data_IF_338029967735
#
_entry.id   IF_338029967735
#
_cell.length_a   1.000
_cell.length_b   1.000
_cell.length_c   1.000
_cell.angle_alpha   90.00
_cell.angle_beta   90.00
_cell.angle_gamma   90.00
#
_symmetry.space_group_name_H-M   'P 1'
#
loop_
_entity.id
_entity.type
_entity.pdbx_description
1 polymer ?
#
# COMPACT_ATOMS: atom_id res chain seq x y z
N UNK A 1 1.80 -14.65 11.60
CA UNK A 1 2.61 -13.66 9.94
C UNK A 1 3.42 -14.19 9.61
N UNK A 2 3.58 -14.24 8.39
CA UNK A 2 4.68 -14.95 7.64
C UNK A 2 5.64 -13.80 7.28
N UNK A 3 7.05 -14.29 7.51
CA UNK A 3 8.07 -13.53 8.02
C UNK A 3 9.07 -13.53 7.07
N UNK A 4 9.37 -13.50 5.83
CA UNK A 4 10.32 -13.93 4.80
C UNK A 4 11.62 -13.43 5.50
N UNK A 5 12.89 -14.14 5.49
CA UNK A 5 14.21 -13.27 4.77
C UNK A 5 13.78 -12.90 3.84
N UNK A 6 14.80 -11.31 3.50
CA UNK A 6 14.48 -10.73 2.65
C UNK A 6 16.19 -10.56 2.54
N UNK A 7 17.33 -10.46 0.90
CA UNK A 7 18.12 -10.21 0.24
C UNK A 7 18.00 -8.67 0.58
N UNK A 8 18.84 -7.78 1.31
CA UNK A 8 19.55 -6.32 0.59
C UNK A 8 20.69 -6.08 0.29
N UNK A 9 20.33 -4.60 -0.29
CA UNK A 9 21.48 -4.44 -0.51
C UNK A 9 22.19 -3.49 0.30
N UNK A 10 22.80 -2.86 0.12
CA UNK A 10 23.57 -1.90 1.51
C UNK A 10 22.53 -0.51 1.91
N UNK A 11 21.87 -0.75 0.84
CA UNK A 11 21.17 0.41 0.84
C UNK A 11 19.70 0.35 1.37
N UNK A 12 19.64 -1.12 1.68
CA UNK A 12 18.59 -1.74 2.35
C UNK A 12 17.37 -1.88 0.61
N UNK A 13 17.27 -1.74 -0.29
CA UNK A 13 16.98 -2.23 -0.90
C UNK A 13 16.30 -3.73 -0.91
N UNK A 14 15.80 -4.52 -1.38
CA UNK A 14 15.40 -5.85 -1.23
C UNK A 14 15.88 -6.46 -2.86
N UNK A 15 16.87 -7.44 -2.34
CA UNK A 15 16.92 -8.21 -3.93
C UNK A 15 16.11 -9.19 -4.41
N UNK A 16 15.33 -9.21 -4.92
CA UNK A 16 14.12 -10.48 -5.41
C UNK A 16 13.67 -10.46 -6.84
N UNK A 17 14.13 -11.90 -6.89
CA UNK A 17 14.02 -12.18 -9.00
C UNK A 17 11.89 -12.57 -8.42
N UNK A 18 11.49 -12.57 -9.50
CA UNK A 18 10.13 -12.72 -9.86
C UNK A 18 9.28 -13.69 -9.20
N UNK A 19 10.34 -14.90 -9.33
CA UNK A 19 10.36 -16.09 -9.05
C UNK A 19 9.78 -16.51 -7.23
N UNK A 20 10.65 -15.39 -6.26
CA UNK A 20 10.79 -14.97 -5.35
C UNK A 20 9.73 -14.18 -5.14
N UNK A 21 9.56 -12.97 -5.78
CA UNK A 21 8.20 -12.21 -5.32
C UNK A 21 6.70 -13.15 -5.60
N UNK A 22 6.77 -14.30 -6.71
CA UNK A 22 5.78 -14.87 -6.58
C UNK A 22 5.37 -15.53 -5.41
N UNK A 23 6.46 -16.49 -5.03
CA UNK A 23 6.66 -17.56 -3.54
C UNK A 23 6.20 -16.57 -2.64
N UNK A 24 6.65 -15.41 -2.34
CA UNK A 24 6.42 -14.58 -1.52
C UNK A 24 4.80 -14.39 -1.50
N UNK A 25 4.11 -13.91 -2.36
CA UNK A 25 2.66 -13.82 -2.97
C UNK A 25 2.05 -14.96 -2.22
N UNK A 26 2.45 -15.91 -2.81
CA UNK A 26 1.47 -17.35 -1.81
C UNK A 26 1.72 -17.43 -1.49
N UNK A 27 2.81 -16.88 -0.22
CA UNK A 27 2.91 -17.45 1.39
C UNK A 27 2.25 -16.14 1.31
N UNK A 28 2.14 -15.40 1.49
CA UNK A 28 1.05 -14.45 2.11
C UNK A 28 -0.55 -14.66 2.19
N UNK A 29 -0.87 -15.13 0.91
CA UNK A 29 -2.02 -15.92 0.59
C UNK A 29 -2.71 -16.78 1.66
N UNK A 30 -1.22 -17.79 1.48
CA UNK A 30 -1.82 -19.32 2.10
C UNK A 30 -1.66 -18.91 3.34
N UNK A 31 -1.03 -17.61 4.39
CA UNK A 31 -1.00 -17.42 5.86
C UNK A 31 -2.47 -16.72 5.58
N UNK A 32 -2.60 -15.57 5.21
CA UNK A 32 -3.75 -14.82 5.34
C UNK A 32 -4.98 -15.41 4.84
N UNK A 33 -5.51 -16.25 3.98
CA UNK A 33 -6.17 -16.95 3.20
C UNK A 33 -6.52 -18.17 2.86
N UNK A 34 -6.19 -19.58 2.92
CA UNK A 34 -5.92 -20.64 2.89
C UNK A 34 -6.19 -21.14 1.71
N UNK A 35 -7.63 -20.78 1.74
CA UNK A 35 -8.70 -21.54 0.71
C UNK A 35 -8.57 -20.99 -0.54
N UNK A 36 -8.20 -19.56 -0.68
CA UNK A 36 -7.70 -19.12 -2.11
C UNK A 36 -6.76 -19.73 -3.09
N UNK A 37 -5.90 -20.30 -1.98
CA UNK A 37 -4.79 -21.65 -2.91
C UNK A 37 -5.80 -22.70 -3.63
N UNK A 38 -6.69 -23.27 -2.93
CA UNK A 38 -7.23 -24.56 -3.05
C UNK A 38 -8.37 -24.06 -4.05
N UNK A 39 -8.90 -23.15 -4.43
CA UNK A 39 -9.94 -22.43 -4.80
C UNK A 39 -9.94 -21.64 -5.30
N UNK A 40 -9.97 -20.86 -6.94
CA UNK A 40 -10.05 -19.98 -7.60
C UNK A 40 -11.32 -19.20 -6.80
N UNK A 41 -10.80 -18.15 -5.67
CA UNK A 41 -11.47 -17.23 -5.37
C UNK A 41 -11.14 -15.31 -4.92
N UNK A 42 -11.64 -14.57 -4.65
CA UNK A 42 -11.21 -12.91 -4.47
C UNK A 42 -10.52 -12.73 -3.39
N UNK A 43 -9.38 -12.59 -3.27
CA UNK A 43 -9.07 -12.26 -1.86
C UNK A 43 -9.57 -10.30 -1.75
N UNK A 44 -9.84 -10.34 -0.56
CA UNK A 44 -10.50 -9.45 0.52
C UNK A 44 -9.16 -8.35 0.55
N UNK A 45 -8.73 -7.65 -0.48
CA UNK A 45 -7.72 -6.72 -0.17
C UNK A 45 -7.57 -5.74 1.30
N UNK A 46 -8.87 -5.31 1.17
CA UNK A 46 -8.77 -4.67 2.62
C UNK A 46 -8.48 -5.50 4.00
N UNK A 47 -8.99 -6.28 4.13
CA UNK A 47 -8.81 -7.22 5.74
C UNK A 47 -7.08 -7.80 4.73
N UNK A 48 -6.62 -7.88 4.03
CA UNK A 48 -5.11 -8.30 3.61
C UNK A 48 -4.39 -6.53 4.16
N UNK A 49 -4.95 -5.53 3.93
CA UNK A 49 -4.46 -4.66 4.49
C UNK A 49 -4.57 -4.09 5.93
N UNK A 50 -5.40 -4.32 6.40
CA UNK A 50 -6.11 -3.30 7.74
C UNK A 50 -5.68 -5.18 8.58
N UNK A 51 -6.76 -6.19 8.78
CA UNK A 51 -6.21 -7.33 9.84
C UNK A 51 -4.65 -7.73 9.66
N UNK A 52 -4.34 -8.23 7.98
CA UNK A 52 -2.90 -8.86 8.16
C UNK A 52 -1.73 -8.11 8.20
N UNK A 53 -1.93 -6.73 7.40
CA UNK A 53 -0.69 -5.99 7.25
C UNK A 53 -0.88 -4.88 8.61
N UNK A 54 -1.90 -4.76 9.15
CA UNK A 54 -1.88 -4.05 10.45
C UNK A 54 -2.16 -2.32 10.03
N UNK A 55 -2.24 -1.99 8.82
CA UNK A 55 -2.55 -0.87 8.20
C UNK A 55 -3.81 -0.40 8.28
N UNK A 56 -3.58 1.21 8.64
CA UNK A 56 -4.95 1.85 8.42
C UNK A 56 -4.88 2.25 7.31
N UNK A 57 -6.37 2.93 6.61
CA UNK A 57 -7.09 3.12 5.64
C UNK A 57 -7.43 4.56 5.54
N UNK A 58 -6.97 5.61 4.86
CA UNK A 58 -7.58 6.81 4.63
C UNK A 58 -8.23 7.31 2.90
N UNK A 59 -8.77 8.18 3.18
CA UNK A 59 -8.98 8.70 1.59
C UNK A 59 -9.08 9.83 1.60
N UNK A 60 -8.25 10.36 0.47
CA UNK A 60 -8.23 11.97 0.32
C UNK A 60 -8.14 12.04 -1.13
N UNK A 61 -8.17 13.27 -1.92
CA UNK A 61 -7.81 13.67 -3.51
C UNK A 61 -6.43 13.61 -3.11
N UNK A 62 -5.48 13.00 -4.02
CA UNK A 62 -4.15 13.43 -3.95
C UNK A 62 -3.46 14.15 -5.11
N UNK A 63 -4.57 14.52 -6.09
CA UNK A 63 -4.29 15.49 -7.40
C UNK A 63 -5.61 15.82 -7.81
N UNK A 64 -5.52 16.55 -8.50
CA UNK A 64 -6.70 17.52 -9.07
C UNK A 64 -6.73 16.31 -10.73
N UNK A 65 -6.27 15.91 -10.94
CA UNK A 65 -6.30 15.43 -12.34
C UNK A 65 -6.06 13.82 -11.99
N UNK A 66 -6.40 13.32 -10.72
CA UNK A 66 -5.79 11.31 -10.93
C UNK A 66 -4.73 10.49 -11.08
N UNK A 67 -3.63 11.77 -11.08
CA UNK A 67 -2.31 11.30 -11.49
C UNK A 67 -2.08 9.84 -10.35
N UNK A 68 -2.17 10.66 -9.09
CA UNK A 68 -1.52 9.88 -7.90
C UNK A 68 -2.83 9.36 -7.33
N UNK A 69 -2.49 7.68 -7.49
CA UNK A 69 -3.42 6.76 -6.78
C UNK A 69 -3.83 6.36 -5.73
N UNK A 70 -2.49 6.14 -4.97
CA UNK A 70 -2.27 5.74 -3.56
C UNK A 70 -1.17 6.21 -3.24
N UNK A 71 -1.01 6.19 -2.08
CA UNK A 71 0.61 5.96 -1.16
C UNK A 71 0.28 5.80 0.15
N UNK A 72 1.97 5.12 0.60
CA UNK A 72 2.02 4.36 1.46
C UNK A 72 3.05 5.39 2.47
N UNK A 73 2.43 5.40 4.11
CA UNK A 73 2.89 6.60 4.92
C UNK A 73 3.81 5.94 5.65
N UNK A 74 5.19 5.53 6.00
CA UNK A 74 6.04 4.62 6.51
C UNK A 74 6.61 5.39 8.48
N UNK A 75 6.29 6.61 8.15
CA UNK A 75 6.80 6.91 9.42
C UNK A 75 5.63 8.43 9.79
N UNK A 76 5.13 8.42 11.03
CA UNK A 76 4.28 9.48 11.48
C UNK A 76 4.56 11.32 10.72
N UNK A 77 3.88 11.52 10.39
CA UNK A 77 4.10 13.38 9.74
C UNK A 77 2.72 13.29 9.54
N UNK A 78 3.23 14.82 9.61
CA UNK A 78 2.21 15.97 9.39
C UNK A 78 2.12 16.69 7.75
N UNK A 79 2.88 16.38 6.91
CA UNK A 79 3.04 16.64 5.73
C UNK A 79 3.08 15.96 4.65
N UNK A 80 1.79 15.50 4.76
CA UNK A 80 1.04 14.44 3.75
C UNK A 80 0.25 15.03 2.45
N UNK A 81 0.88 15.44 1.38
CA UNK A 81 0.29 16.05 0.56
C UNK A 81 -1.01 15.81 -0.28
N UNK A 82 -1.92 16.40 -0.08
CA UNK A 82 -3.18 16.38 -0.53
C UNK A 82 -3.53 17.42 -1.57
N UNK A 83 -4.84 17.29 -2.09
CA UNK A 83 -5.27 18.08 -3.18
C UNK A 83 -6.91 18.72 -2.60
N UNK A 84 -7.53 19.84 -2.17
CA UNK A 84 -8.19 20.42 -2.00
C UNK A 84 -8.96 21.21 -3.08
N UNK A 85 -10.24 20.19 -3.43
CA UNK A 85 -10.99 20.61 -4.97
C UNK A 85 -11.74 21.76 -4.89
N UNK A 86 -11.94 21.89 -3.11
CA UNK A 86 -12.58 23.50 -2.84
C UNK A 86 -11.99 24.50 -3.12
N UNK A 87 -10.88 24.44 -2.50
CA UNK A 87 -10.10 26.05 -3.04
C UNK A 87 -9.04 25.28 -4.24
N UNK A 88 -9.12 24.44 -5.06
CA UNK A 88 -8.35 24.32 -5.87
C UNK A 88 -6.81 24.46 -5.99
N UNK A 89 -6.21 23.71 -4.35
CA UNK A 89 -5.09 24.27 -4.07
C UNK A 89 -4.23 22.62 -3.40
N UNK A 90 -3.29 22.94 -3.34
CA UNK A 90 -2.12 21.90 -2.38
C UNK A 90 -2.54 22.27 -1.01
N UNK A 91 -2.41 20.93 -0.25
CA UNK A 91 -2.58 21.60 1.31
C UNK A 91 -1.96 19.69 1.87
N UNK A 92 -1.88 19.99 3.46
CA UNK A 92 -0.96 19.09 3.85
C UNK A 92 -1.93 18.81 5.44
N UNK A 93 -2.06 17.29 4.83
CA UNK A 93 -2.53 16.74 6.73
C UNK A 93 -1.49 16.19 7.44
N UNK A 94 -2.71 15.19 8.29
CA UNK A 94 -0.93 14.41 9.03
C UNK A 94 -1.62 13.53 8.96
N UNK A 95 -0.38 12.26 8.62
CA UNK A 95 -1.13 10.48 9.38
C UNK A 95 0.08 10.02 9.76
N UNK A 96 -0.38 8.88 10.22
CA UNK A 96 0.43 8.23 11.52
C UNK A 96 1.08 6.73 10.27
N UNK A 97 2.56 6.71 10.82
CA UNK A 97 3.16 5.29 10.20
C UNK A 97 1.81 4.30 9.90
N UNK A 98 2.46 3.97 9.10
CA UNK A 98 1.71 2.04 8.41
C UNK A 98 0.45 2.54 7.97
N UNK A 99 0.04 3.93 7.62
CA UNK A 99 -1.37 4.23 6.96
C UNK A 99 -1.16 4.32 5.60
N UNK A 100 -2.85 3.63 4.71
CA UNK A 100 -2.65 3.84 3.19
C UNK A 100 -3.52 4.79 3.14
N UNK A 101 -2.78 5.44 2.32
CA UNK A 101 -3.80 6.84 1.51
C UNK A 101 -3.88 6.74 0.19
N UNK A 102 -5.55 6.30 -0.08
CA UNK A 102 -5.70 5.95 -1.58
C UNK A 102 -7.03 7.19 -2.28
N UNK A 103 -6.40 7.54 -3.74
CA UNK A 103 -7.25 8.56 -4.17
C UNK A 103 -8.94 7.91 -3.93
N UNK A 104 -9.88 9.68 -3.76
CA UNK A 104 -10.90 9.22 -3.53
C UNK A 104 -11.82 9.13 -4.84
N UNK A 105 -11.39 9.45 -5.97
CA UNK A 105 -11.65 8.72 -7.54
C UNK A 105 -11.64 7.26 -7.64
N UNK A 106 -10.89 6.87 -7.05
CA UNK A 106 -10.91 5.23 -6.88
C UNK A 106 -12.41 4.42 -5.97
N UNK A 107 -13.39 5.47 -5.27
CA UNK A 107 -14.08 5.02 -4.16
C UNK A 107 -15.54 5.36 -5.40
N UNK A 108 -15.85 5.53 -6.57
CA UNK A 108 -16.51 5.89 -7.69
C UNK A 108 -16.92 4.56 -8.40
N UNK A 109 -18.31 4.07 -8.68
CA UNK A 109 -18.79 3.20 -9.20
C UNK A 109 -17.77 3.19 -10.81
N UNK A 110 -17.39 1.55 -11.31
CA UNK A 110 -16.89 1.59 -11.85
C UNK A 110 -15.30 1.13 -11.50
N UNK A 111 -14.76 1.69 -10.58
CA UNK A 111 -13.22 1.87 -10.11
C UNK A 111 -12.72 0.23 -9.49
N UNK A 112 -13.47 -0.61 -9.12
CA UNK A 112 -12.91 -1.36 -8.01
C UNK A 112 -11.82 -2.54 -8.23
N UNK A 113 -11.81 -2.51 -9.59
CA UNK A 113 -10.13 -2.85 -10.58
C UNK A 113 -9.36 -2.20 -10.00
N UNK A 114 -8.99 -1.13 -10.20
CA UNK A 114 -8.39 -0.04 -9.93
C UNK A 114 -8.18 0.28 -8.95
N UNK A 115 -9.20 0.27 -8.13
CA UNK A 115 -8.75 0.19 -6.36
C UNK A 115 -7.91 -0.92 -5.52
N UNK A 116 -8.46 -2.19 -5.90
CA UNK A 116 -7.99 -3.66 -5.57
C UNK A 116 -6.36 -3.54 -6.02
N UNK A 117 -6.44 -2.55 -7.60
CA UNK A 117 -4.85 -2.95 -7.84
C UNK A 117 -3.92 -2.06 -6.93
N UNK A 118 -4.73 -0.95 -6.83
CA UNK A 118 -4.13 0.27 -6.36
C UNK A 118 -3.29 -0.33 -5.01
N UNK A 119 -4.66 -0.51 -3.86
CA UNK A 119 -4.41 -0.94 -2.33
C UNK A 119 -3.74 -2.19 -2.63
N UNK A 120 -3.50 -3.39 -3.60
CA UNK A 120 -2.64 -4.62 -3.73
C UNK A 120 -0.95 -4.07 -3.58
N UNK A 121 -0.76 -3.04 -4.58
CA UNK A 121 0.57 -2.30 -4.80
C UNK A 121 0.57 -1.57 -3.25
N UNK A 122 0.35 -0.74 -2.75
CA UNK A 122 0.64 -0.41 -1.57
C UNK A 122 0.61 -1.23 -0.88
N UNK A 123 -0.19 -2.02 -0.44
CA UNK A 123 0.34 -3.05 0.18
C UNK A 123 1.30 -3.82 0.58
N UNK A 124 1.72 -4.27 -0.76
CA UNK A 124 3.41 -4.73 -1.01
C UNK A 124 4.76 -3.41 -1.33
N UNK A 125 4.10 -2.53 -0.78
CA UNK A 125 5.32 -1.57 -0.26
C UNK A 125 5.28 -2.08 1.57
N UNK A 126 4.51 -1.82 2.26
CA UNK A 126 4.30 -2.20 3.28
C UNK A 126 4.89 -3.02 3.78
N UNK A 127 4.88 -4.42 2.96
CA UNK A 127 5.18 -5.77 3.21
C UNK A 127 6.88 -5.71 2.88
N UNK A 128 7.38 -4.90 1.84
CA UNK A 128 8.31 -5.07 1.18
C UNK A 128 9.81 -4.35 2.03
N UNK A 129 8.83 -3.06 1.36
CA UNK A 129 9.89 -1.89 1.61
C UNK A 129 9.98 -1.16 3.06
N UNK A 130 9.06 -1.47 4.04
CA UNK A 130 8.60 -0.56 5.01
C UNK A 130 10.07 0.09 5.55
N UNK A 131 10.97 -1.53 6.10
CA UNK A 131 12.35 -1.50 6.81
C UNK A 131 13.27 -0.03 5.88
N UNK A 132 12.91 -0.45 4.44
CA UNK A 132 13.57 0.55 3.70
C UNK A 132 13.53 2.00 4.20
N UNK A 133 12.22 2.69 4.28
CA UNK A 133 11.85 3.70 4.31
C UNK A 133 11.65 4.01 5.56
N UNK A 134 11.49 3.32 6.25
CA UNK A 134 11.21 3.62 7.97
C UNK A 134 12.42 5.09 8.46
N UNK A 135 13.81 4.88 7.79
CA UNK A 135 14.13 6.04 8.63
C UNK A 135 14.27 6.74 7.37
N UNK A 136 13.56 6.80 6.38
CA UNK A 136 13.98 8.32 5.54
C UNK A 136 12.18 8.40 5.81
N UNK A 137 12.24 10.10 6.35
CA UNK A 137 10.97 10.87 6.19
C UNK A 137 10.18 10.98 4.90
N UNK A 138 10.50 10.18 4.30
CA UNK A 138 9.95 10.62 3.05
C UNK A 138 8.73 9.33 2.73
N UNK A 139 7.69 9.72 1.90
CA UNK A 139 6.25 9.10 1.49
C UNK A 139 6.45 8.65 -0.10
N UNK A 140 6.07 7.20 -0.07
CA UNK A 140 6.73 6.19 -1.67
C UNK A 140 5.25 6.65 -1.73
N UNK A 141 4.83 6.72 -3.47
CA UNK A 141 3.40 7.26 -4.33
C UNK A 141 3.96 6.78 -5.62
N UNK A 142 2.73 6.13 -6.14
CA UNK A 142 2.00 5.50 -7.08
C UNK A 142 1.31 6.30 -8.23
#
# INVERSE_FOLDING_TARGET
MYRPEIKRKRSGTPVLSRKEIDVIGQNIVGDFMPEALKSPQEIDIDLLAQDYLGMDQDFQYLSHCGVYLGMTVFNDTDKVPVYDPQNNCADYISAKAHTVIIDKMLLEENQEHRYRFTMGHEAGHEFLHKEYFAYDLSLIHI
#
